data_IF_567320951606
#
_entry.id   IF_567320951606
#
_cell.length_a   1.000
_cell.length_b   1.000
_cell.length_c   1.000
_cell.angle_alpha   90.00
_cell.angle_beta   90.00
_cell.angle_gamma   90.00
#
_symmetry.space_group_name_H-M   'P 1'
#
loop_
_entity.id
_entity.type
_entity.pdbx_description
1 polymer ?
#
# COMPACT_ATOMS: atom_id res chain seq x y z
N UNK A 1 5.95 -18.67 49.70
CA UNK A 1 5.24 -19.81 49.63
C UNK A 1 4.58 -19.96 47.97
N UNK A 2 4.57 -20.67 47.41
CA UNK A 2 4.52 -21.49 46.24
C UNK A 2 4.58 -19.97 44.66
N UNK A 3 4.81 -20.53 44.10
CA UNK A 3 5.06 -19.51 42.76
C UNK A 3 4.33 -20.09 41.68
N UNK A 4 3.27 -19.22 41.03
CA UNK A 4 2.35 -20.10 39.41
C UNK A 4 2.61 -18.73 38.66
N UNK A 5 3.58 -18.41 37.88
CA UNK A 5 3.33 -17.32 36.55
C UNK A 5 2.83 -18.12 35.27
N UNK A 6 1.90 -17.03 35.00
CA UNK A 6 1.25 -17.22 33.82
C UNK A 6 1.94 -16.32 32.50
N UNK A 7 2.81 -16.72 31.98
CA UNK A 7 3.37 -16.41 31.03
C UNK A 7 3.42 -15.00 30.10
N UNK A 8 4.24 -14.24 30.36
CA UNK A 8 5.16 -13.75 29.37
C UNK A 8 5.71 -14.41 28.31
N UNK A 9 5.70 -14.07 27.11
CA UNK A 9 6.31 -14.64 25.90
C UNK A 9 7.68 -13.51 25.05
N UNK A 10 8.60 -14.11 25.52
CA UNK A 10 9.80 -12.80 25.11
C UNK A 10 9.74 -13.75 23.68
N UNK A 11 10.41 -12.26 23.10
CA UNK A 11 10.55 -12.91 21.33
C UNK A 11 11.41 -13.93 21.15
N UNK A 12 12.55 -13.85 22.15
CA UNK A 12 13.51 -15.31 21.94
C UNK A 12 13.24 -16.54 22.31
N UNK A 13 11.81 -16.39 22.77
CA UNK A 13 11.52 -17.63 23.02
C UNK A 13 10.26 -18.55 21.55
N UNK A 14 9.83 -17.79 20.96
CA UNK A 14 9.24 -17.70 19.66
C UNK A 14 10.01 -18.28 18.86
N UNK A 15 11.14 -17.69 18.39
CA UNK A 15 12.53 -17.68 17.23
C UNK A 15 12.60 -19.45 17.67
N UNK A 16 12.65 -19.90 18.90
CA UNK A 16 13.17 -21.19 19.23
C UNK A 16 12.24 -22.31 18.94
N UNK A 17 10.82 -22.07 19.13
CA UNK A 17 10.36 -22.62 18.97
C UNK A 17 9.29 -23.32 17.54
N UNK A 18 10.19 -22.36 16.37
CA UNK A 18 10.30 -22.37 15.19
C UNK A 18 10.89 -23.48 14.81
N UNK A 19 11.99 -23.86 15.46
CA UNK A 19 13.22 -24.27 14.78
C UNK A 19 13.41 -25.61 15.15
N UNK A 20 12.37 -26.92 16.03
CA UNK A 20 13.13 -27.63 16.14
C UNK A 20 11.88 -28.92 16.22
N UNK A 21 11.41 -29.23 14.86
CA UNK A 21 10.39 -30.88 14.95
C UNK A 21 11.00 -31.73 13.72
N UNK A 22 11.84 -32.49 14.18
CA UNK A 22 12.06 -33.37 13.18
C UNK A 22 12.27 -34.90 14.00
N UNK A 23 11.90 -35.91 13.53
CA UNK A 23 11.05 -36.56 12.88
C UNK A 23 10.46 -37.73 13.44
N UNK A 24 9.93 -39.02 12.76
CA UNK A 24 9.88 -39.42 11.32
C UNK A 24 8.86 -40.15 11.26
N UNK A 25 8.10 -40.25 9.94
CA UNK A 25 6.82 -41.55 9.42
C UNK A 25 6.66 -41.70 7.90
N UNK A 26 7.37 -42.81 7.56
CA UNK A 26 7.48 -43.07 6.15
C UNK A 26 6.23 -44.02 5.55
N UNK A 27 5.29 -42.93 4.67
CA UNK A 27 4.46 -43.61 4.47
C UNK A 27 3.81 -42.77 2.87
N UNK A 28 5.11 -43.15 1.66
CA UNK A 28 4.44 -42.73 0.57
C UNK A 28 4.35 -41.49 0.18
N UNK A 29 4.72 -41.29 -1.61
CA UNK A 29 4.60 -39.96 -1.90
C UNK A 29 3.46 -39.73 -2.29
N UNK A 30 2.50 -38.77 -1.35
CA UNK A 30 1.61 -38.15 -1.17
C UNK A 30 1.79 -36.95 -2.01
N UNK A 31 1.75 -36.85 -3.60
CA UNK A 31 1.62 -35.67 -3.99
C UNK A 31 1.02 -34.29 -3.32
N UNK A 32 2.07 -33.23 -2.26
CA UNK A 32 1.00 -32.33 -2.01
C UNK A 32 1.40 -31.26 -3.07
N UNK A 33 0.23 -31.24 -4.16
CA UNK A 33 -0.19 -29.89 -4.48
C UNK A 33 -0.03 -28.73 -3.80
N UNK A 34 0.67 -28.39 -3.90
CA UNK A 34 1.15 -26.80 -3.06
C UNK A 34 0.05 -25.79 -4.09
N UNK A 35 -1.10 -25.58 -3.67
CA UNK A 35 -1.54 -24.38 -4.01
C UNK A 35 -0.61 -23.30 -4.45
N UNK A 36 0.12 -22.95 -5.74
CA UNK A 36 0.63 -21.92 -5.77
C UNK A 36 -0.28 -21.11 -5.96
N UNK A 37 -0.88 -20.22 -5.30
CA UNK A 37 -1.49 -18.39 -5.39
C UNK A 37 -0.37 -18.05 -6.70
N UNK A 38 -1.08 -17.98 -8.20
CA UNK A 38 -0.69 -17.51 -9.15
C UNK A 38 -0.71 -16.09 -8.86
N UNK A 39 -0.09 -15.06 -8.76
CA UNK A 39 -0.37 -13.99 -8.75
C UNK A 39 0.27 -13.47 -9.99
N UNK A 40 -1.48 -13.33 -10.66
CA UNK A 40 -0.65 -12.75 -12.13
C UNK A 40 0.03 -11.75 -12.53
N UNK A 41 0.86 -12.38 -13.25
CA UNK A 41 1.95 -11.47 -13.53
C UNK A 41 1.11 -10.02 -14.40
N UNK A 42 1.97 -8.83 -13.95
CA UNK A 42 1.40 -7.69 -14.42
C UNK A 42 1.84 -7.77 -15.58
N UNK A 43 1.23 -7.56 -16.93
CA UNK A 43 1.77 -7.17 -18.25
C UNK A 43 2.73 -6.54 -18.75
N UNK A 44 3.43 -7.67 -19.39
CA UNK A 44 5.16 -6.88 -19.39
C UNK A 44 4.98 -6.12 -20.60
N UNK A 45 5.46 -5.11 -20.84
CA UNK A 45 6.28 -4.39 -21.77
C UNK A 45 6.29 -2.43 -21.09
N UNK A 46 7.86 -2.48 -20.70
CA UNK A 46 8.28 -1.05 -20.80
C UNK A 46 7.67 -0.54 -18.99
N UNK A 47 7.78 -1.31 -17.86
CA UNK A 47 7.41 -1.09 -17.16
C UNK A 47 8.62 -0.12 -16.05
N UNK A 48 7.90 0.94 -16.10
CA UNK A 48 8.26 2.55 -15.89
C UNK A 48 7.42 2.32 -14.48
N UNK A 49 7.88 2.83 -13.38
CA UNK A 49 7.09 2.08 -11.96
C UNK A 49 7.70 4.03 -11.06
N UNK A 50 6.82 4.18 -10.73
CA UNK A 50 6.49 5.33 -9.94
C UNK A 50 5.73 4.86 -8.52
N UNK A 51 6.58 3.32 -7.79
CA UNK A 51 5.66 3.09 -6.53
C UNK A 51 5.74 3.94 -5.32
N UNK A 52 5.97 5.08 -4.95
CA UNK A 52 6.05 5.53 -3.97
C UNK A 52 6.60 7.18 -4.06
N UNK A 53 6.12 8.29 -2.98
CA UNK A 53 6.48 8.97 -3.02
C UNK A 53 8.04 9.21 -2.79
N UNK A 54 8.78 9.92 -4.01
CA UNK A 54 10.10 10.09 -3.94
C UNK A 54 10.61 9.51 -5.13
N UNK A 55 10.20 8.55 -5.59
CA UNK A 55 10.65 7.53 -6.77
C UNK A 55 11.17 6.32 -6.22
N UNK A 56 12.15 6.57 -5.14
CA UNK A 56 12.59 5.80 -4.24
C UNK A 56 13.49 5.95 -3.48
N UNK A 57 13.71 5.44 -2.49
CA UNK A 57 14.47 5.56 -0.44
C UNK A 57 14.90 6.26 -0.32
N UNK A 58 15.94 7.16 -1.67
CA UNK A 58 16.78 8.03 -1.68
C UNK A 58 16.09 9.21 -1.75
N UNK A 59 14.62 9.38 -2.33
CA UNK A 59 14.09 10.83 -2.61
C UNK A 59 14.40 11.48 -3.74
N UNK A 60 14.83 11.40 -4.60
CA UNK A 60 15.80 11.92 -6.00
C UNK A 60 14.51 12.42 -6.56
N UNK A 61 13.43 12.04 -6.91
CA UNK A 61 12.18 12.13 -7.48
C UNK A 61 12.23 12.28 -9.32
N UNK A 62 13.60 11.32 -9.50
CA UNK A 62 14.33 11.23 -10.60
C UNK A 62 14.04 9.52 -11.04
N UNK A 63 13.27 9.84 -12.63
CA UNK A 63 13.51 8.80 -13.27
C UNK A 63 14.87 8.35 -14.14
N UNK A 64 15.75 7.35 -13.55
CA UNK A 64 16.70 6.95 -14.43
C UNK A 64 16.09 5.82 -16.08
N UNK A 65 15.40 5.36 -16.11
CA UNK A 65 13.98 5.05 -17.23
C UNK A 65 13.67 5.95 -18.21
N UNK A 66 13.49 6.95 -17.99
CA UNK A 66 13.05 8.01 -18.62
C UNK A 66 13.83 8.76 -19.90
N UNK A 67 13.73 8.21 -21.14
CA UNK A 67 14.70 8.61 -22.45
C UNK A 67 14.05 8.89 -23.54
N UNK A 68 12.82 9.42 -23.76
CA UNK A 68 11.98 9.42 -24.59
C UNK A 68 11.83 11.28 -24.85
N UNK A 69 11.40 11.50 -23.72
CA UNK A 69 11.09 12.87 -23.28
C UNK A 69 12.39 13.73 -23.19
N UNK A 70 12.70 14.74 -24.36
CA UNK A 70 13.84 15.73 -24.49
C UNK A 70 13.31 17.22 -24.39
N UNK A 71 14.67 17.74 -24.33
CA UNK A 71 14.47 19.35 -25.15
C UNK A 71 14.14 19.68 -26.15
N UNK A 72 14.40 18.45 -27.33
CA UNK A 72 14.00 18.46 -28.43
C UNK A 72 12.38 18.58 -28.85
N UNK A 73 11.62 17.82 -28.03
CA UNK A 73 10.51 17.16 -28.41
C UNK A 73 9.51 17.75 -27.29
N UNK A 74 9.62 18.30 -25.88
CA UNK A 74 8.66 18.48 -24.95
C UNK A 74 7.83 19.50 -25.60
N UNK A 75 8.05 20.03 -26.51
CA UNK A 75 6.80 21.42 -27.08
C UNK A 75 5.62 20.91 -27.99
N UNK A 76 6.53 19.10 -28.39
CA UNK A 76 5.10 18.53 -29.00
C UNK A 76 4.32 17.97 -28.41
N UNK A 77 4.47 18.10 -26.97
CA UNK A 77 3.42 17.70 -26.13
C UNK A 77 2.24 17.97 -26.12
N UNK A 78 0.79 16.84 -26.03
CA UNK A 78 -0.22 17.61 -25.52
C UNK A 78 -1.11 16.35 -24.89
N UNK A 79 -2.01 17.44 -24.30
CA UNK A 79 -2.88 16.53 -22.96
C UNK A 79 -3.41 14.93 -23.75
N UNK A 80 -3.42 13.94 -23.04
CA UNK A 80 -3.97 13.05 -23.69
C UNK A 80 -5.11 12.11 -22.90
N UNK A 81 -5.18 12.94 -21.70
CA UNK A 81 -6.70 12.30 -21.13
C UNK A 81 -6.55 13.29 -19.63
N UNK A 82 -7.68 14.32 -19.01
CA UNK A 82 -8.17 14.43 -18.00
C UNK A 82 -9.03 13.67 -16.96
N UNK A 83 -8.90 14.09 -15.83
CA UNK A 83 -10.16 13.78 -14.94
C UNK A 83 -10.11 14.11 -13.61
N UNK A 84 -11.10 15.31 -13.53
CA UNK A 84 -11.63 16.09 -12.79
C UNK A 84 -11.83 15.90 -11.44
N UNK A 85 -11.20 16.30 -9.91
CA UNK A 85 -12.06 16.47 -9.19
C UNK A 85 -12.36 18.22 -8.71
N UNK A 86 -13.41 18.24 -7.70
CA UNK A 86 -13.85 19.35 -7.34
C UNK A 86 -12.94 19.63 -5.92
N UNK A 87 -11.83 19.02 -5.82
CA UNK A 87 -11.24 19.45 -4.45
C UNK A 87 -9.49 19.18 -4.77
N UNK A 88 -8.94 20.30 -3.49
CA UNK A 88 -7.53 19.91 -3.87
C UNK A 88 -6.55 18.86 -3.74
N UNK A 89 -5.68 18.55 -4.88
CA UNK A 89 -4.74 17.21 -4.76
C UNK A 89 -3.38 17.68 -4.48
N UNK A 90 -3.08 17.23 -2.82
CA UNK A 90 -1.49 17.14 -2.27
C UNK A 90 -0.69 15.82 -2.86
N UNK A 91 -1.10 15.01 -2.89
CA UNK A 91 -0.56 13.76 -3.15
C UNK A 91 0.11 13.30 -4.81
N UNK A 92 1.72 13.04 -4.46
CA UNK A 92 1.98 12.59 -5.50
C UNK A 92 1.49 11.34 -5.92
N UNK A 93 1.20 11.30 -7.59
CA UNK A 93 0.91 10.01 -7.70
C UNK A 93 1.62 8.72 -7.99
N UNK A 94 0.88 7.47 -7.25
CA UNK A 94 1.78 6.35 -7.58
C UNK A 94 1.70 5.78 -9.23
N UNK A 95 2.06 5.19 -9.53
CA UNK A 95 2.43 4.61 -11.33
C UNK A 95 2.89 2.86 -11.12
N UNK A 96 2.32 2.03 -11.39
CA UNK A 96 2.29 0.81 -11.28
C UNK A 96 1.68 0.13 -12.60
N UNK A 97 2.41 -0.10 -13.75
CA UNK A 97 1.94 -0.32 -15.36
C UNK A 97 0.77 0.35 -15.60
N UNK A 98 -0.57 -0.54 -15.43
CA UNK A 98 -2.08 0.22 -16.18
C UNK A 98 -2.67 0.89 -15.15
N UNK A 99 -2.15 0.89 -13.99
CA UNK A 99 -2.55 1.84 -12.62
C UNK A 99 -1.99 3.07 -12.27
N UNK A 100 -2.66 4.06 -11.94
CA UNK A 100 -2.43 5.61 -11.76
C UNK A 100 -2.88 5.59 -10.03
N UNK A 101 -2.78 5.83 -8.83
CA UNK A 101 -3.35 6.06 -7.38
C UNK A 101 -2.77 7.27 -7.32
N UNK A 102 -4.04 8.23 -6.40
CA UNK A 102 -3.28 9.17 -5.83
C UNK A 102 -5.34 9.82 -4.87
N UNK A 103 -4.77 10.34 -3.96
CA UNK A 103 -5.61 10.93 -2.73
C UNK A 103 -6.34 12.02 -3.05
N UNK A 104 -7.13 12.10 -2.17
CA UNK A 104 -7.99 13.52 -2.49
C UNK A 104 -8.47 13.86 -0.94
N UNK A 105 -8.91 14.56 -0.31
CA UNK A 105 -9.91 14.55 0.98
C UNK A 105 -11.12 13.67 1.33
N UNK A 106 -10.78 12.79 2.15
CA UNK A 106 -12.00 11.59 2.03
C UNK A 106 -11.81 10.11 1.14
N UNK A 107 -10.70 10.67 -0.18
CA UNK A 107 -10.87 9.08 -0.77
C UNK A 107 -9.45 9.26 -1.68
N UNK A 108 -9.19 7.94 -1.79
CA UNK A 108 -8.22 7.38 -2.66
C UNK A 108 -8.72 7.01 -4.07
N UNK A 109 -8.54 7.24 -5.09
CA UNK A 109 -8.90 7.06 -6.55
C UNK A 109 -8.21 6.28 -7.23
N UNK A 110 -8.12 5.20 -8.22
CA UNK A 110 -7.08 4.44 -9.49
C UNK A 110 -7.77 5.14 -10.76
N UNK A 111 -6.90 5.15 -11.41
CA UNK A 111 -6.96 5.54 -12.95
C UNK A 111 -6.19 4.39 -13.91
N UNK A 112 -6.98 4.08 -14.80
CA UNK A 112 -5.97 3.71 -15.85
C UNK A 112 -5.19 4.76 -16.35
N UNK A 113 -3.68 4.29 -16.56
CA UNK A 113 -2.88 4.94 -17.11
C UNK A 113 -2.99 5.77 -18.29
N UNK A 114 -3.51 4.42 -19.24
CA UNK A 114 -4.04 4.82 -20.78
C UNK A 114 -5.06 6.04 -21.33
N UNK A 115 -5.71 5.76 -20.32
CA UNK A 115 -7.37 6.41 -20.75
C UNK A 115 -7.92 7.52 -19.76
N UNK A 116 -7.02 7.68 -18.59
CA UNK A 116 -7.47 8.22 -17.76
C UNK A 116 -8.56 7.88 -16.48
N UNK A 117 -9.67 6.76 -17.56
CA UNK A 117 -11.07 5.67 -16.56
C UNK A 117 -10.30 5.43 -15.05
N UNK A 118 -11.35 5.98 -14.65
CA UNK A 118 -11.93 5.50 -12.91
C UNK A 118 -11.82 4.13 -12.90
N UNK A 119 -11.02 3.16 -12.80
CA UNK A 119 -10.65 1.91 -12.47
C UNK A 119 -11.82 1.32 -11.09
N UNK A 120 -11.07 2.45 -9.86
CA UNK A 120 -11.88 1.84 -8.54
C UNK A 120 -11.66 3.91 -7.61
N UNK A 121 -12.42 3.25 -6.99
CA UNK A 121 -12.61 4.29 -5.65
C UNK A 121 -12.53 3.80 -4.34
N UNK A 122 -11.76 4.21 -3.67
CA UNK A 122 -11.63 3.89 -1.69
C UNK A 122 -12.14 4.84 -0.76
N UNK A 123 -13.23 4.99 -0.31
CA UNK A 123 -13.54 5.83 0.38
C UNK A 123 -13.28 6.09 1.97
N UNK A 124 -12.32 6.87 2.60
CA UNK A 124 -12.12 7.09 4.14
C UNK A 124 -13.17 7.10 4.57
N UNK A 125 -13.17 6.31 5.66
CA UNK A 125 -14.14 6.48 6.70
C UNK A 125 -14.04 8.12 7.22
N UNK A 126 -15.25 8.23 7.34
CA UNK A 126 -15.39 10.30 8.00
C UNK A 126 -15.08 10.09 9.67
N UNK A 127 -13.98 10.78 9.85
CA UNK A 127 -14.13 10.69 11.65
C UNK A 127 -14.76 12.46 12.31
N UNK A 128 -15.17 11.66 13.23
CA UNK A 128 -15.94 12.80 14.15
C UNK A 128 -15.22 13.48 15.39
N UNK A 129 -14.20 14.46 14.77
CA UNK A 129 -13.59 15.53 15.77
C UNK A 129 -13.99 16.55 16.38
N UNK A 130 -14.42 16.41 17.76
CA UNK A 130 -15.41 17.66 18.33
C UNK A 130 -16.43 17.75 17.82
N UNK A 131 -17.34 16.78 17.32
CA UNK A 131 -18.83 17.22 17.11
C UNK A 131 -18.72 17.89 15.48
N UNK A 132 -17.66 17.76 14.81
CA UNK A 132 -17.04 18.07 13.35
C UNK A 132 -17.19 16.95 12.54
N UNK A 133 -17.60 16.13 11.61
CA UNK A 133 -17.29 15.09 10.41
C UNK A 133 -16.53 15.53 9.29
N UNK A 134 -15.16 15.39 9.59
CA UNK A 134 -14.19 15.60 8.87
C UNK A 134 -13.53 14.36 7.82
N UNK A 135 -13.61 14.87 6.49
CA UNK A 135 -12.91 13.60 5.53
C UNK A 135 -11.47 13.48 5.81
N UNK A 136 -10.68 12.78 6.50
CA UNK A 136 -9.75 12.35 6.21
C UNK A 136 -8.80 12.54 4.96
N UNK A 137 -7.53 13.24 5.29
CA UNK A 137 -6.79 13.01 3.87
C UNK A 137 -5.94 12.24 3.75
N UNK A 138 -5.52 11.77 2.52
CA UNK A 138 -4.14 11.09 2.27
C UNK A 138 -2.75 11.87 2.58
N UNK A 139 -1.90 11.48 3.15
CA UNK A 139 -0.35 11.71 3.32
C UNK A 139 0.01 12.21 1.57
N UNK A 140 1.23 12.93 1.64
CA UNK A 140 1.66 13.20 0.24
C UNK A 140 2.15 12.24 -0.68
N UNK A 141 1.44 10.95 -0.61
CA UNK A 141 1.61 9.61 -1.08
C UNK A 141 1.22 8.67 -0.93
N UNK A 142 0.87 7.50 -1.29
CA UNK A 142 1.06 6.23 -1.08
C UNK A 142 2.09 5.53 -1.00
N UNK A 143 2.45 4.21 -0.88
CA UNK A 143 3.71 3.03 -0.60
C UNK A 143 2.70 2.21 -1.80
N UNK A 144 2.80 1.66 -2.95
CA UNK A 144 3.01 -0.14 -3.80
C UNK A 144 3.86 -0.49 -2.97
N UNK A 145 3.78 -1.39 -2.90
CA UNK A 145 4.42 -3.24 -2.49
C UNK A 145 3.89 -4.35 -2.51
N UNK A 146 4.48 -5.29 -3.33
CA UNK A 146 3.61 -6.48 -3.86
C UNK A 146 2.21 -6.54 -3.58
N UNK A 147 1.80 -6.17 -5.09
CA UNK A 147 0.06 -5.94 -5.16
C UNK A 147 -0.39 -5.31 -4.04
N UNK A 148 0.25 -3.95 -3.25
CA UNK A 148 -1.07 -3.84 -2.26
C UNK A 148 -0.89 -2.00 -1.85
N UNK A 149 -1.25 -1.01 -2.15
CA UNK A 149 -1.24 -0.25 -1.74
C UNK A 149 -1.49 0.32 0.05
N UNK A 150 -0.13 1.61 0.62
CA UNK A 150 0.20 1.47 2.24
C UNK A 150 -0.64 2.85 1.69
N UNK A 151 -0.78 3.59 2.99
CA UNK A 151 -1.01 4.87 3.32
C UNK A 151 -1.27 5.30 4.54
N UNK A 152 -1.21 6.29 5.46
CA UNK A 152 -1.37 6.98 6.46
C UNK A 152 -3.10 8.38 6.12
N UNK A 153 -3.76 7.90 7.03
CA UNK A 153 -4.64 9.09 6.88
C UNK A 153 -4.49 10.33 7.56
N UNK A 154 -4.60 11.56 7.46
CA UNK A 154 -5.23 13.09 8.60
C UNK A 154 -5.56 12.68 10.42
N UNK A 155 -5.88 11.77 10.16
CA UNK A 155 -6.95 10.89 10.87
C UNK A 155 -6.18 9.73 12.24
N UNK A 156 -4.83 10.07 11.78
CA UNK A 156 -3.94 8.44 12.51
C UNK A 156 -5.01 7.55 12.07
N UNK A 157 -4.49 6.84 10.98
CA UNK A 157 -5.19 5.77 10.58
C UNK A 157 -4.19 5.26 9.58
N UNK A 158 -3.98 4.08 9.17
CA UNK A 158 -2.81 3.31 8.58
C UNK A 158 -3.70 2.30 7.56
N UNK A 159 -3.95 2.63 6.34
CA UNK A 159 -4.96 1.60 5.68
C UNK A 159 -3.84 0.77 4.50
N UNK A 160 -4.17 -0.53 4.40
CA UNK A 160 -3.58 -1.56 3.31
C UNK A 160 -4.94 -1.45 2.63
N UNK A 161 -5.00 -1.54 0.89
CA UNK A 161 -5.88 -2.18 0.11
C UNK A 161 -5.18 -3.03 -0.74
N UNK A 162 -5.79 -4.22 -1.44
CA UNK A 162 -5.73 -4.19 -2.70
C UNK A 162 -5.50 -3.56 -4.11
N UNK A 163 -4.67 -3.58 -4.78
CA UNK A 163 -4.13 -2.08 -5.75
C UNK A 163 -4.87 -2.34 -6.74
N UNK A 164 -5.52 -3.97 -7.21
CA UNK A 164 -6.16 -3.99 -8.41
C UNK A 164 -7.31 -3.70 -8.43
N UNK A 165 -7.80 -3.89 -7.06
CA UNK A 165 -9.26 -3.85 -6.86
C UNK A 165 -9.71 -3.17 -5.67
N UNK A 166 -8.90 -1.63 -5.03
CA UNK A 166 -9.09 -1.04 -4.30
C UNK A 166 -9.93 -1.49 -2.47
N UNK A 167 -10.20 -3.00 -2.43
CA UNK A 167 -10.39 -3.20 -1.45
C UNK A 167 -9.74 -2.93 -0.41
N UNK A 168 -10.47 -2.69 0.57
CA UNK A 168 -9.43 -2.43 1.73
C UNK A 168 -9.21 -4.14 2.18
N UNK A 169 -7.61 -4.15 2.82
CA UNK A 169 -7.15 -5.39 3.45
C UNK A 169 -7.39 -5.11 5.19
N UNK A 170 -6.87 -4.62 5.31
CA UNK A 170 -6.98 -3.83 6.70
C UNK A 170 -7.01 -2.30 7.37
N UNK A 171 -7.06 -2.22 8.10
CA UNK A 171 -6.97 -0.89 8.69
C UNK A 171 -6.82 -0.66 10.46
N UNK A 172 -5.48 0.10 10.51
CA UNK A 172 -5.24 0.08 12.03
C UNK A 172 -5.02 1.78 12.48
N UNK A 173 -5.94 1.90 13.11
CA UNK A 173 -5.36 2.94 14.09
C UNK A 173 -3.79 3.50 14.52
N UNK A 174 -2.92 4.60 14.51
CA UNK A 174 -1.36 4.62 15.43
C UNK A 174 -1.95 6.14 16.05
N UNK A 175 -3.15 5.39 17.07
CA UNK A 175 -3.43 6.39 18.46
C UNK A 175 -1.77 6.35 19.36
N UNK A 176 -1.38 7.24 19.93
CA UNK A 176 -0.66 7.33 20.58
C UNK A 176 -1.04 6.41 21.61
N UNK A 177 -0.64 5.44 22.73
CA UNK A 177 -0.87 4.93 23.76
C UNK A 177 -0.82 5.29 25.05
N UNK A 178 -1.95 6.28 25.32
CA UNK A 178 -2.24 6.86 26.56
C UNK A 178 -2.09 6.45 28.20
N UNK A 179 -1.63 4.86 27.92
CA UNK A 179 -2.31 4.05 28.69
C UNK A 179 -0.44 4.01 29.41
N UNK A 180 0.75 4.72 29.81
CA UNK A 180 1.47 4.95 30.28
C UNK A 180 1.93 3.59 31.01
N UNK A 181 1.10 3.01 31.75
CA UNK A 181 1.08 1.69 32.52
C UNK A 181 2.08 0.46 31.63
N UNK A 182 1.74 0.31 30.90
CA UNK A 182 2.64 -0.88 29.72
C UNK A 182 3.93 -1.24 29.76
N UNK A 183 4.78 -1.92 30.45
CA UNK A 183 6.40 -1.78 30.83
C UNK A 183 7.26 -1.62 29.69
#
# INVERSE_FOLDING_TARGET
>A
MSYRGMFPTDRREFLKRVGSLGALSVLGPRAVQGSQRTSASAPGLGSIHWSRYGYNLQNTRFNPHENILGKDNVERLKMKWQFDVDVPIETTPVVIGELLFFGVPGAVYALNTRTGERKWKYEMASTTARGQRRAPAMGRGAQYYEGRLYFGDSAAVMHCLDAATGKRIWTQSVQVDTDKTRP
#
